data_IF_266002152612
#
_entry.id   IF_266002152612
#
_cell.length_a   1.000
_cell.length_b   1.000
_cell.length_c   1.000
_cell.angle_alpha   90.00
_cell.angle_beta   90.00
_cell.angle_gamma   90.00
#
_symmetry.space_group_name_H-M   'P 1'
#
loop_
_entity.id
_entity.type
_entity.pdbx_description
1 polymer ?
#
# COMPACT_ATOMS: atom_id res chain seq x y z
N UNK A 1 37.04 78.37 -35.99
CA UNK A 1 35.82 77.58 -35.22
C UNK A 1 35.38 76.60 -35.95
N UNK A 2 36.08 75.62 -35.37
CA UNK A 2 35.93 73.42 -35.96
C UNK A 2 34.78 73.32 -34.61
N UNK A 3 33.65 73.00 -35.47
CA UNK A 3 32.58 72.52 -34.74
C UNK A 3 32.97 70.68 -34.77
N UNK A 4 33.27 70.11 -34.09
CA UNK A 4 33.65 68.96 -33.72
C UNK A 4 31.95 67.96 -33.65
N UNK A 5 31.57 67.11 -34.43
CA UNK A 5 30.61 66.26 -33.99
C UNK A 5 30.64 65.05 -34.18
N UNK A 6 30.42 64.73 -32.52
CA UNK A 6 30.22 63.03 -31.57
C UNK A 6 29.63 62.38 -32.45
N UNK A 7 29.60 61.61 -32.68
CA UNK A 7 28.77 60.08 -33.60
C UNK A 7 28.91 59.11 -32.27
N UNK A 8 28.03 59.38 -30.98
CA UNK A 8 27.51 58.57 -30.02
C UNK A 8 26.88 56.82 -30.91
N UNK A 9 27.81 56.06 -31.00
CA UNK A 9 27.18 54.66 -31.54
C UNK A 9 26.47 54.20 -30.14
N UNK A 10 25.31 54.05 -29.98
CA UNK A 10 24.59 53.56 -29.25
C UNK A 10 24.45 51.73 -29.83
N UNK A 11 25.34 50.74 -29.62
CA UNK A 11 25.56 49.31 -29.42
C UNK A 11 23.83 48.92 -28.44
N UNK A 12 23.17 48.34 -28.90
CA UNK A 12 21.95 47.91 -28.25
C UNK A 12 22.54 46.22 -28.11
N UNK A 13 23.05 45.66 -27.58
CA UNK A 13 22.73 44.23 -26.88
C UNK A 13 21.84 44.26 -26.49
N UNK A 14 20.96 43.20 -28.19
CA UNK A 14 19.74 42.27 -27.63
C UNK A 14 20.00 41.14 -26.99
N UNK A 15 19.56 41.57 -25.73
CA UNK A 15 19.97 40.04 -25.39
C UNK A 15 18.44 38.71 -25.38
N UNK A 16 19.16 38.18 -26.38
CA UNK A 16 18.32 36.92 -26.65
C UNK A 16 18.26 35.80 -25.39
N UNK A 17 16.96 36.12 -25.00
CA UNK A 17 17.03 35.14 -23.70
C UNK A 17 16.03 33.35 -24.21
N UNK A 18 17.00 33.09 -24.78
CA UNK A 18 16.51 31.35 -25.37
C UNK A 18 15.57 30.89 -24.21
N UNK A 19 14.30 31.04 -24.78
CA UNK A 19 13.65 30.43 -23.42
C UNK A 19 13.52 28.94 -23.59
N UNK A 20 14.63 28.37 -22.75
CA UNK A 20 14.48 27.16 -22.92
C UNK A 20 13.25 26.36 -21.99
N UNK A 21 12.65 26.02 -22.81
CA UNK A 21 11.76 25.26 -22.59
C UNK A 21 11.77 23.76 -21.96
N UNK A 22 11.99 23.86 -20.42
CA UNK A 22 12.03 22.87 -19.69
C UNK A 22 10.72 21.82 -19.70
N UNK A 23 11.24 21.04 -20.89
CA UNK A 23 10.20 19.74 -20.07
C UNK A 23 10.07 19.49 -19.00
N UNK A 24 9.11 19.40 -18.13
CA UNK A 24 9.24 18.60 -17.17
C UNK A 24 8.54 17.28 -17.59
N UNK A 25 9.43 16.49 -17.28
CA UNK A 25 9.89 15.22 -17.48
C UNK A 25 8.97 14.77 -16.41
N UNK A 26 7.27 14.41 -16.47
CA UNK A 26 6.36 13.60 -15.59
C UNK A 26 6.91 12.28 -15.12
N UNK A 27 7.69 12.16 -13.77
CA UNK A 27 7.88 10.84 -13.01
C UNK A 27 6.49 10.08 -13.16
N UNK A 28 6.53 8.61 -13.74
CA UNK A 28 5.87 7.89 -13.85
C UNK A 28 6.36 6.43 -13.09
N UNK A 29 5.44 6.61 -11.95
CA UNK A 29 5.94 5.91 -10.75
C UNK A 29 4.75 4.22 -11.15
N UNK A 30 5.66 3.02 -10.63
CA UNK A 30 4.75 1.80 -11.11
C UNK A 30 3.57 1.76 -10.17
N UNK A 31 2.36 0.96 -10.73
CA UNK A 31 1.14 0.92 -10.02
C UNK A 31 1.15 -0.06 -9.46
N UNK A 32 1.20 -0.40 -8.08
CA UNK A 32 1.08 -1.93 -7.02
C UNK A 32 -0.51 -2.12 -6.59
N UNK A 33 -1.34 -0.71 -6.86
CA UNK A 33 -3.01 -1.09 -6.36
C UNK A 33 -3.98 -1.34 -7.47
N UNK A 34 -3.42 -0.76 -8.51
CA UNK A 34 -4.41 -1.29 -9.72
C UNK A 34 -5.84 -0.72 -9.82
N UNK A 35 -5.83 0.69 -9.06
CA UNK A 35 -7.19 0.97 -8.83
C UNK A 35 -7.82 1.42 -10.17
N UNK A 36 -9.20 0.46 -10.47
CA UNK A 36 -9.93 0.81 -11.06
C UNK A 36 -11.46 0.22 -11.10
N UNK A 37 -12.13 0.70 -11.68
CA UNK A 37 -13.82 -0.01 -11.33
C UNK A 37 -13.97 -0.84 -12.26
N UNK A 38 -14.70 -2.26 -11.09
CA UNK A 38 -14.59 -3.13 -12.15
C UNK A 38 -13.42 -4.12 -11.80
N UNK A 39 -12.47 -3.88 -11.41
CA UNK A 39 -11.08 -4.58 -11.60
C UNK A 39 -11.29 -5.66 -9.82
N UNK A 40 -11.31 -6.89 -9.73
CA UNK A 40 -11.51 -7.80 -8.94
C UNK A 40 -9.99 -9.23 -8.28
N UNK A 41 -9.77 -9.47 -7.64
CA UNK A 41 -9.47 -10.77 -6.97
C UNK A 41 -10.21 -11.51 -6.17
N UNK A 42 -9.42 -12.64 -6.59
CA UNK A 42 -10.23 -13.90 -5.87
C UNK A 42 -8.34 -14.60 -5.02
N UNK A 43 -8.82 -14.87 -4.01
CA UNK A 43 -8.03 -15.05 -3.00
C UNK A 43 -7.98 -16.32 -3.04
N UNK A 44 -7.45 -17.02 -2.63
CA UNK A 44 -7.64 -18.82 -1.73
C UNK A 44 -6.76 -18.58 -0.11
N UNK A 45 -7.41 -18.78 1.11
CA UNK A 45 -7.10 -19.35 2.49
C UNK A 45 -5.93 -20.46 2.03
N UNK A 46 -4.83 -19.87 3.10
CA UNK A 46 -4.02 -21.32 3.22
C UNK A 46 -3.91 -21.13 5.15
N UNK A 47 -3.58 -21.81 5.64
CA UNK A 47 -3.51 -22.45 6.64
C UNK A 47 -1.03 -22.69 7.15
N UNK A 48 -0.90 -21.74 7.71
CA UNK A 48 0.62 -21.70 7.79
C UNK A 48 1.02 -22.30 9.19
N UNK A 49 1.44 -22.58 9.03
CA UNK A 49 2.53 -23.77 10.58
C UNK A 49 3.70 -23.29 10.71
N UNK A 50 4.33 -23.36 11.70
CA UNK A 50 5.35 -22.09 12.73
C UNK A 50 6.84 -22.92 11.42
N UNK A 51 6.91 -23.97 10.78
CA UNK A 51 7.52 -24.25 9.54
C UNK A 51 7.43 -23.53 8.89
N UNK A 52 6.60 -22.42 8.32
CA UNK A 52 6.21 -21.49 7.05
C UNK A 52 5.53 -23.02 6.02
N UNK A 53 5.13 -23.82 6.39
CA UNK A 53 4.25 -25.08 5.47
C UNK A 53 2.71 -24.26 5.50
N UNK A 54 2.86 -24.17 4.05
CA UNK A 54 1.18 -23.49 4.02
C UNK A 54 0.29 -24.64 3.22
N UNK A 55 -0.97 -24.82 3.94
CA UNK A 55 -2.45 -25.76 3.85
C UNK A 55 -3.03 -25.35 3.02
N UNK A 56 -3.41 -25.62 2.03
CA UNK A 56 -4.78 -24.95 1.51
C UNK A 56 -5.93 -25.54 1.99
N UNK A 57 -7.02 -23.93 2.01
CA UNK A 57 -8.17 -24.50 2.40
C UNK A 57 -9.57 -24.07 1.28
N UNK A 58 -10.29 -24.84 1.85
CA UNK A 58 -11.60 -24.21 0.86
C UNK A 58 -12.38 -23.39 1.22
N UNK A 59 -11.52 -22.23 1.56
CA UNK A 59 -11.80 -20.95 1.44
C UNK A 59 -11.53 -19.66 0.50
N UNK A 60 -12.85 -19.13 -0.07
CA UNK A 60 -12.39 -17.73 -1.08
C UNK A 60 -12.14 -16.71 -0.70
N UNK A 61 -11.55 -15.34 -0.45
CA UNK A 61 -11.96 -14.35 -0.53
C UNK A 61 -12.24 -13.67 -1.84
N UNK A 62 -13.46 -12.89 -1.82
CA UNK A 62 -13.33 -12.13 -3.09
C UNK A 62 -13.22 -10.73 -3.02
N UNK A 63 -12.16 -10.34 -3.40
CA UNK A 63 -11.97 -7.86 -3.73
C UNK A 63 -11.85 -7.86 -4.63
N UNK A 64 -12.56 -6.25 -4.99
CA UNK A 64 -12.98 -5.48 -5.80
C UNK A 64 -13.01 -4.06 -5.66
N UNK A 65 -13.12 -3.48 -6.82
CA UNK A 65 -13.01 -2.07 -6.78
C UNK A 65 -14.56 -2.05 -7.28
N UNK A 66 -15.56 -1.40 -6.60
CA UNK A 66 -16.77 -0.88 -6.69
C UNK A 66 -17.27 0.22 -7.81
N UNK A 67 -15.87 1.09 -6.95
CA UNK A 67 -16.42 2.44 -7.80
C UNK A 67 -15.23 3.37 -7.40
N UNK A 68 -15.45 4.36 -8.38
CA UNK A 68 -14.49 5.93 -7.62
C UNK A 68 -15.41 6.97 -7.27
N UNK A 69 -15.10 7.59 -5.99
CA UNK A 69 -15.89 8.95 -5.67
C UNK A 69 -14.49 10.29 -5.42
N UNK A 70 -15.00 11.04 -5.13
CA UNK A 70 -14.48 12.18 -4.91
C UNK A 70 -14.42 12.71 -3.31
N UNK A 71 -13.51 12.84 -2.67
CA UNK A 71 -13.13 12.99 -1.20
C UNK A 71 -12.18 14.30 -1.08
N UNK A 72 -12.77 15.18 -0.69
CA UNK A 72 -12.04 16.74 -0.40
C UNK A 72 -11.38 16.97 -1.26
N UNK A 73 -11.69 16.85 -2.79
CA UNK A 73 -11.50 17.41 -3.61
C UNK A 73 -10.78 16.24 -4.68
N UNK A 74 -9.83 15.04 -3.86
CA UNK A 74 -9.56 13.81 -4.69
C UNK A 74 -10.45 12.49 -5.15
N UNK A 75 -9.89 11.83 -6.36
CA UNK A 75 -10.54 10.89 -6.44
C UNK A 75 -10.11 9.81 -5.97
N UNK A 76 -10.97 8.97 -5.52
CA UNK A 76 -10.70 7.45 -4.53
C UNK A 76 -11.22 7.00 -5.23
N UNK A 77 -10.39 5.74 -5.20
CA UNK A 77 -11.47 4.02 -5.36
C UNK A 77 -12.05 2.95 -4.68
N UNK A 78 -13.46 2.86 -4.06
CA UNK A 78 -13.92 2.27 -2.93
C UNK A 78 -13.88 0.59 -3.05
N UNK A 79 -12.87 0.41 -2.64
CA UNK A 79 -12.18 -1.25 -2.70
C UNK A 79 -12.76 -2.10 -1.66
N UNK A 80 -13.59 -3.00 -1.72
CA UNK A 80 -14.62 -4.03 -1.10
C UNK A 80 -13.40 -5.36 -0.94
N UNK A 81 -13.42 -5.59 0.29
CA UNK A 81 -12.97 -7.13 1.28
C UNK A 81 -13.34 -7.47 1.79
N UNK A 82 -13.41 -8.89 2.29
CA UNK A 82 -14.03 -9.38 3.25
C UNK A 82 -13.28 -9.43 4.26
N UNK A 83 -14.25 -9.17 5.51
CA UNK A 83 -13.18 -8.93 6.95
C UNK A 83 -12.91 -10.16 7.30
N UNK A 84 -11.83 -10.30 7.88
CA UNK A 84 -11.36 -11.99 8.70
C UNK A 84 -12.42 -12.15 9.65
N UNK A 85 -12.50 -13.14 9.45
CA UNK A 85 -13.14 -13.96 10.52
C UNK A 85 -14.13 -13.88 10.71
N UNK A 86 -15.44 -13.57 9.75
CA UNK A 86 -17.00 -13.39 10.13
C UNK A 86 -17.79 -13.98 9.55
N UNK A 87 -18.54 -14.39 10.68
CA UNK A 87 -19.68 -15.27 9.89
C UNK A 87 -21.31 -14.85 9.99
N UNK A 88 -22.36 -14.22 9.48
CA UNK A 88 -22.01 -14.23 7.98
C UNK A 88 -20.82 -13.22 7.37
N UNK A 89 -20.52 -13.23 6.04
CA UNK A 89 -19.55 -12.58 5.33
C UNK A 89 -20.13 -10.81 5.67
N UNK A 90 -19.32 -10.15 6.34
CA UNK A 90 -18.82 -9.27 5.80
C UNK A 90 -18.01 -8.35 4.85
N UNK A 91 -18.06 -7.65 4.27
CA UNK A 91 -17.14 -6.63 3.52
C UNK A 91 -16.81 -5.20 4.06
N UNK A 92 -16.02 -4.99 4.23
CA UNK A 92 -15.30 -3.52 4.70
C UNK A 92 -14.70 -2.98 3.59
N UNK A 93 -15.59 -1.85 3.31
CA UNK A 93 -14.74 -0.55 2.84
C UNK A 93 -13.56 0.25 2.72
N UNK A 94 -12.58 0.17 1.95
CA UNK A 94 -11.58 1.20 2.01
C UNK A 94 -11.19 2.27 0.77
N UNK A 95 -10.95 3.11 0.69
CA UNK A 95 -11.22 4.40 -0.28
C UNK A 95 -10.12 4.59 -0.19
N UNK A 96 -9.30 4.20 -1.86
CA UNK A 96 -7.34 4.06 -1.71
C UNK A 96 -7.10 5.20 -3.37
N UNK A 97 -5.95 5.57 -3.14
CA UNK A 97 -5.68 6.71 -4.39
C UNK A 97 -4.14 6.22 -4.81
N UNK A 98 -3.95 6.18 -5.91
CA UNK A 98 -2.53 6.52 -6.01
C UNK A 98 -2.27 7.93 -5.96
N UNK A 99 -1.08 8.62 -4.72
CA UNK A 99 -0.40 9.72 -5.04
C UNK A 99 0.90 9.70 -5.33
N UNK A 100 1.52 9.90 -6.16
CA UNK A 100 3.18 9.91 -6.28
C UNK A 100 3.45 8.36 -6.33
N UNK A 101 4.54 7.81 -5.94
CA UNK A 101 4.60 6.02 -5.20
C UNK A 101 4.49 5.49 -4.02
N UNK A 102 3.16 6.50 -3.42
CA UNK A 102 2.36 5.66 -2.56
C UNK A 102 0.92 5.69 -2.93
N UNK A 103 0.10 4.31 -2.03
CA UNK A 103 -0.87 4.04 -2.19
C UNK A 103 -1.43 4.99 -0.72
N UNK A 104 -2.49 5.94 -0.68
CA UNK A 104 -3.10 6.79 0.54
C UNK A 104 -4.72 6.10 0.65
N UNK A 105 -5.23 5.87 2.01
CA UNK A 105 -6.47 5.97 2.11
C UNK A 105 -6.67 7.63 2.20
N UNK A 106 -8.13 7.93 2.29
CA UNK A 106 -8.85 9.15 2.32
C UNK A 106 -8.52 9.86 3.96
N UNK A 107 -8.41 8.89 5.04
CA UNK A 107 -7.72 9.61 5.79
C UNK A 107 -6.13 10.38 5.84
N UNK A 108 -5.32 9.52 4.70
CA UNK A 108 -4.24 10.03 4.38
C UNK A 108 -2.94 9.30 5.10
N UNK A 109 -3.60 8.14 5.28
CA UNK A 109 -2.70 6.91 6.03
C UNK A 109 -1.85 6.20 4.85
N UNK A 110 -0.72 6.32 4.46
CA UNK A 110 0.15 5.33 3.70
C UNK A 110 -0.49 3.87 3.64
N UNK A 111 -0.78 3.26 2.61
CA UNK A 111 -0.85 1.92 2.71
C UNK A 111 0.55 1.03 2.24
N UNK A 112 1.02 1.51 1.28
CA UNK A 112 2.40 1.25 0.58
C UNK A 112 3.23 2.29 -0.24
N UNK A 113 4.23 1.65 -0.38
CA UNK A 113 5.38 2.53 -0.88
C UNK A 113 6.17 2.01 -2.37
N UNK A 114 6.53 2.46 -3.61
CA UNK A 114 7.14 2.18 -4.39
C UNK A 114 8.54 2.47 -4.46
N UNK A 115 8.81 3.31 -3.29
CA UNK A 115 10.20 4.08 -3.55
C UNK A 115 10.83 3.97 -1.86
N UNK A 116 9.38 4.31 -0.70
CA UNK A 116 10.60 4.75 0.55
C UNK A 116 10.21 3.04 0.92
N UNK A 117 11.42 2.68 1.77
CA UNK A 117 11.87 1.48 2.61
C UNK A 117 12.26 2.14 3.58
N UNK A 118 12.92 3.16 3.54
CA UNK A 118 13.52 3.25 5.07
C UNK A 118 12.77 3.73 6.48
N UNK A 119 11.75 4.36 6.02
CA UNK A 119 10.84 5.03 6.57
C UNK A 119 9.79 4.49 6.74
N UNK A 120 8.65 4.66 8.40
CA UNK A 120 7.53 4.34 8.92
C UNK A 120 6.48 4.71 8.21
N UNK A 121 5.24 4.41 7.33
CA UNK A 121 4.38 4.91 7.26
C UNK A 121 3.35 5.64 8.42
N UNK A 122 3.13 4.04 8.98
CA UNK A 122 1.87 4.66 10.00
C UNK A 122 2.46 4.16 11.56
N UNK A 123 1.67 4.58 12.88
CA UNK A 123 1.99 3.79 13.86
C UNK A 123 0.96 4.50 14.55
N UNK A 124 0.37 3.64 15.51
CA UNK A 124 -0.48 4.07 16.15
C UNK A 124 -0.96 2.87 17.14
N UNK A 125 -1.63 2.93 18.34
CA UNK A 125 -1.97 2.05 18.83
C UNK A 125 -3.73 2.19 19.25
N UNK A 126 -4.15 0.47 19.18
CA UNK A 126 -4.94 0.44 19.51
C UNK A 126 -5.76 0.12 21.37
N UNK A 127 -6.68 1.12 21.52
CA UNK A 127 -7.27 0.70 22.57
C UNK A 127 -8.12 -0.56 22.60
N UNK A 128 -8.38 -1.22 23.42
CA UNK A 128 -9.61 -2.12 23.52
C UNK A 128 -10.44 -1.78 24.97
N UNK A 129 -10.15 -0.98 25.94
CA UNK A 129 -10.82 -0.36 26.68
C UNK A 129 -10.21 0.85 27.53
N UNK A 130 -10.86 1.62 28.15
CA UNK A 130 -10.38 2.84 28.62
C UNK A 130 -9.32 2.59 29.18
N UNK A 131 -7.86 3.43 28.94
CA UNK A 131 -6.41 3.00 29.92
C UNK A 131 -5.78 1.94 29.93
N UNK A 132 -6.49 0.97 28.56
CA UNK A 132 -5.73 -0.16 28.27
C UNK A 132 -5.31 -0.45 26.81
N UNK A 133 -3.63 0.18 26.77
CA UNK A 133 -3.53 0.20 24.82
C UNK A 133 -2.95 -1.74 24.95
N UNK A 134 -3.78 -1.80 23.89
CA UNK A 134 -3.31 -3.26 23.96
C UNK A 134 -2.25 -3.48 23.30
N UNK A 135 -2.28 -2.41 21.91
CA UNK A 135 -1.53 -3.15 20.58
C UNK A 135 -0.86 -1.96 20.29
N UNK A 136 0.34 -1.76 19.98
CA UNK A 136 1.05 -0.56 19.21
C UNK A 136 1.17 -1.18 17.84
N UNK A 137 0.80 -0.50 16.86
CA UNK A 137 1.01 -0.82 15.26
C UNK A 137 2.29 0.01 14.70
N UNK A 138 2.77 -0.25 13.42
CA UNK A 138 3.71 0.31 12.48
C UNK A 138 3.98 -0.22 11.39
N UNK A 139 4.05 0.36 10.25
CA UNK A 139 4.17 -0.49 9.01
C UNK A 139 5.58 0.43 7.86
N UNK A 140 6.01 -0.05 7.47
CA UNK A 140 7.28 0.14 6.19
C UNK A 140 7.24 -1.07 5.47
N UNK A 141 7.86 -0.64 4.12
CA UNK A 141 8.01 -1.50 3.23
C UNK A 141 9.43 -2.36 3.93
N UNK A 142 9.50 -3.40 3.46
CA UNK A 142 10.33 -3.98 3.93
C UNK A 142 11.31 -4.72 3.05
N UNK A 143 11.16 -5.22 1.99
CA UNK A 143 11.44 -5.36 0.63
C UNK A 143 11.40 -5.08 -0.37
N UNK A 144 12.34 -4.93 -1.81
CA UNK A 144 12.16 -4.59 -3.31
C UNK A 144 11.16 -5.05 -4.00
N UNK A 145 12.03 -6.66 -4.34
CA UNK A 145 11.52 -7.29 -4.89
C UNK A 145 11.63 -8.93 -4.56
N UNK A 146 10.80 -9.90 -4.33
CA UNK A 146 10.69 -10.92 -3.68
C UNK A 146 9.75 -11.89 -4.60
N UNK A 147 10.19 -12.62 -5.38
CA UNK A 147 9.60 -13.80 -5.84
C UNK A 147 8.70 -14.69 -4.89
N UNK A 148 7.41 -14.42 -4.92
CA UNK A 148 6.36 -15.53 -4.53
C UNK A 148 5.34 -16.40 -5.06
N UNK A 149 5.11 -17.78 -4.69
CA UNK A 149 4.43 -18.77 -5.08
C UNK A 149 3.01 -18.82 -4.47
N UNK A 150 1.91 -18.57 -5.77
CA UNK A 150 0.48 -18.47 -5.23
C UNK A 150 -0.08 -19.48 -6.40
N UNK A 151 -1.16 -19.57 -6.10
CA UNK A 151 -2.53 -20.39 -7.00
C UNK A 151 -2.29 -19.84 -8.82
N UNK A 152 -2.12 -18.65 -8.48
CA UNK A 152 -2.02 -17.45 -9.85
C UNK A 152 -0.92 -17.64 -10.05
N UNK A 153 0.16 -18.11 -9.54
CA UNK A 153 1.64 -18.59 -10.21
C UNK A 153 2.68 -17.89 -9.45
N UNK A 154 4.17 -17.77 -10.18
CA UNK A 154 5.15 -17.60 -9.27
C UNK A 154 5.63 -15.79 -9.95
N UNK A 155 5.15 -14.31 -8.53
CA UNK A 155 4.91 -13.40 -9.18
C UNK A 155 6.29 -13.01 -8.36
N UNK A 156 6.74 -11.77 -8.52
CA UNK A 156 7.81 -11.01 -8.13
C UNK A 156 6.95 -9.60 -7.78
N UNK A 157 7.25 -9.27 -6.06
CA UNK A 157 6.27 -8.72 -5.35
C UNK A 157 7.40 -8.13 -4.40
N UNK A 158 6.59 -6.78 -3.87
CA UNK A 158 7.16 -5.73 -2.94
C UNK A 158 6.53 -5.93 -1.71
N UNK A 159 6.83 -5.64 -0.56
CA UNK A 159 6.40 -6.15 1.05
C UNK A 159 6.43 -5.04 1.76
N UNK A 160 4.61 -4.98 2.24
CA UNK A 160 4.30 -3.77 3.01
C UNK A 160 4.86 -4.51 4.09
N UNK A 161 5.13 -4.35 4.99
CA UNK A 161 5.58 -5.30 6.48
C UNK A 161 4.40 -4.23 7.87
N UNK A 162 3.41 -5.06 8.57
CA UNK A 162 3.24 -4.84 9.58
C UNK A 162 3.09 -5.52 11.10
N UNK A 163 3.71 -4.73 11.77
CA UNK A 163 4.56 -5.23 13.32
C UNK A 163 3.48 -4.39 14.37
N UNK A 164 2.96 -5.79 15.10
CA UNK A 164 2.26 -5.44 16.25
C UNK A 164 2.75 -5.86 17.43
N UNK A 165 2.77 -4.97 18.29
CA UNK A 165 3.54 -5.29 19.50
C UNK A 165 2.41 -5.33 20.99
N UNK A 166 1.98 -6.44 21.27
CA UNK A 166 1.34 -6.29 22.32
C UNK A 166 1.45 -5.75 23.70
N UNK A 167 0.45 -5.14 24.38
CA UNK A 167 1.43 -5.17 25.42
C UNK A 167 1.12 -6.11 26.74
N UNK A 168 2.00 -6.09 28.27
CA UNK A 168 2.27 -6.87 29.11
C UNK A 168 1.11 -7.18 29.42
N UNK A 169 0.00 -6.31 29.41
CA UNK A 169 -1.48 -6.19 30.22
C UNK A 169 -2.50 -6.55 28.97
N UNK A 170 -2.43 -6.85 27.91
CA UNK A 170 -2.89 -7.71 27.31
C UNK A 170 -3.56 -8.48 27.44
N UNK A 171 -5.09 -8.81 28.28
CA UNK A 171 -5.77 -9.60 29.02
C UNK A 171 -6.32 -10.96 28.26
N UNK A 172 -5.53 -10.49 26.60
CA UNK A 172 -5.11 -12.11 25.99
C UNK A 172 -3.96 -12.58 26.30
N UNK A 173 -4.14 -13.40 26.95
CA UNK A 173 -2.32 -13.89 28.26
C UNK A 173 -1.82 -14.82 26.72
N UNK A 174 -2.63 -15.19 25.77
CA UNK A 174 -1.44 -15.87 24.90
C UNK A 174 -0.48 -14.92 24.14
N UNK A 175 -1.12 -13.52 23.78
CA UNK A 175 -0.16 -12.56 23.12
C UNK A 175 -0.16 -11.87 24.25
N UNK A 176 0.21 -11.41 25.27
CA UNK A 176 1.13 -10.64 26.46
C UNK A 176 2.59 -10.77 25.89
N UNK A 177 3.02 -9.04 25.43
CA UNK A 177 4.50 -9.48 24.99
C UNK A 177 4.83 -10.01 24.17
N UNK A 178 4.21 -10.26 22.94
CA UNK A 178 4.60 -10.95 21.74
C UNK A 178 4.14 -9.57 20.77
N UNK A 179 5.39 -10.10 19.42
CA UNK A 179 5.40 -9.43 18.29
C UNK A 179 5.00 -10.32 17.10
N UNK A 180 3.61 -9.48 16.72
CA UNK A 180 3.73 -10.36 15.58
C UNK A 180 3.63 -9.59 14.21
N UNK A 181 3.96 -9.91 12.98
CA UNK A 181 4.30 -9.44 11.95
C UNK A 181 3.00 -10.50 10.78
N UNK A 182 2.84 -9.20 9.92
CA UNK A 182 2.03 -9.25 9.00
C UNK A 182 2.22 -8.67 7.77
N UNK A 183 2.34 -9.24 6.50
CA UNK A 183 2.84 -9.12 5.58
C UNK A 183 1.93 -8.70 4.57
N UNK A 184 1.75 -7.77 3.69
CA UNK A 184 1.20 -7.70 2.46
C UNK A 184 1.70 -7.50 1.07
N UNK A 185 1.90 -8.19 0.17
CA UNK A 185 2.82 -8.37 -0.88
C UNK A 185 2.00 -8.01 -2.33
N UNK A 186 2.50 -7.34 -2.69
CA UNK A 186 1.85 -6.57 -3.72
C UNK A 186 2.53 -6.53 -5.55
N UNK A 187 2.41 -7.00 -6.26
CA UNK A 187 2.90 -6.64 -7.35
C UNK A 187 2.40 -5.63 -8.39
N UNK A 188 3.16 -5.52 -9.06
CA UNK A 188 3.25 -4.41 -10.32
C UNK A 188 2.21 -4.76 -11.28
N UNK A 189 1.52 -3.44 -11.41
CA UNK A 189 -0.23 -3.82 -12.45
C UNK A 189 -0.88 -5.07 -11.82
N UNK A 190 -0.74 -5.67 -10.93
CA UNK A 190 -1.93 -6.85 -10.44
C UNK A 190 -2.49 -6.29 -9.29
N UNK A 191 -1.56 -6.08 -8.03
CA UNK A 191 -2.12 -5.13 -6.84
C UNK A 191 -1.94 -5.92 -5.54
N UNK A 192 -2.98 -6.30 -4.38
CA UNK A 192 -2.21 -6.96 -3.95
C UNK A 192 -2.17 -8.80 -4.33
N UNK A 193 -1.21 -9.47 -3.96
CA UNK A 193 -0.67 -10.87 -4.24
C UNK A 193 -0.80 -11.69 -3.01
N UNK A 194 -0.45 -11.49 -2.23
CA UNK A 194 -0.59 -12.33 -0.77
C UNK A 194 -0.36 -11.29 0.25
N UNK A 195 -1.56 -11.69 1.34
CA UNK A 195 -2.01 -10.52 3.29
C UNK A 195 -1.71 -11.92 3.95
N UNK A 196 -1.24 -11.84 4.52
CA UNK A 196 -1.28 -12.46 6.21
C UNK A 196 -2.28 -11.98 6.76
N UNK A 197 -3.49 -12.56 7.22
CA UNK A 197 -4.49 -11.80 8.40
C UNK A 197 -3.88 -11.65 9.45
N UNK A 198 -4.25 -10.78 10.20
CA UNK A 198 -3.78 -10.57 11.56
C UNK A 198 -5.01 -11.15 12.16
N UNK A 199 -4.76 -11.24 13.62
CA UNK A 199 -5.07 -11.73 14.92
C UNK A 199 -5.41 -13.56 15.03
N UNK A 200 -4.83 -14.56 14.64
CA UNK A 200 -5.32 -15.16 14.35
C UNK A 200 -4.87 -16.12 15.84
N UNK A 201 -5.54 -16.92 17.22
CA UNK A 201 -6.02 -17.39 18.04
C UNK A 201 -5.24 -18.15 18.83
N UNK A 202 -4.21 -18.72 17.48
CA UNK A 202 -3.68 -20.03 17.76
C UNK A 202 -2.25 -19.80 17.87
N UNK A 203 -1.34 -20.21 18.14
CA UNK A 203 -0.03 -19.83 19.21
C UNK A 203 1.33 -19.33 17.96
N UNK A 204 1.03 -20.40 17.01
CA UNK A 204 2.74 -20.20 16.37
C UNK A 204 1.99 -20.32 14.72
N UNK A 205 0.88 -20.46 13.96
CA UNK A 205 0.10 -20.47 12.76
C UNK A 205 -0.37 -19.15 12.61
N UNK A 206 -0.34 -18.68 11.06
CA UNK A 206 -1.14 -17.77 10.46
C UNK A 206 -1.71 -18.34 9.17
N UNK A 207 -2.61 -17.21 8.88
CA UNK A 207 -3.35 -17.61 7.57
C UNK A 207 -3.18 -16.31 6.69
N UNK A 208 -2.72 -17.18 5.39
CA UNK A 208 -2.65 -16.19 4.25
C UNK A 208 -3.79 -15.79 3.03
N UNK A 209 -4.36 -15.29 2.55
CA UNK A 209 -4.48 -14.97 1.39
C UNK A 209 -3.83 -15.09 0.41
N UNK A 210 -3.83 -16.03 -0.29
CA UNK A 210 -2.84 -16.09 -1.70
C UNK A 210 -3.80 -16.35 -3.22
N UNK A 211 -3.02 -15.30 -3.75
CA UNK A 211 -3.89 -14.69 -5.32
C UNK A 211 -4.05 -16.32 -6.04
N UNK A 212 -5.37 -16.62 -6.22
CA UNK A 212 -6.23 -17.51 -7.14
C UNK A 212 -6.24 -17.37 -8.84
N UNK A 213 -6.54 -16.08 -8.51
CA UNK A 213 -7.10 -15.07 -9.98
C UNK A 213 -7.36 -13.62 -9.65
N UNK A 214 -7.31 -13.13 -11.09
CA UNK A 214 -8.11 -11.68 -10.88
C UNK A 214 -8.34 -11.18 -12.55
N UNK A 215 -9.00 -9.96 -12.47
CA UNK A 215 -9.07 -9.33 -13.94
C UNK A 215 -9.01 -8.00 -13.73
N UNK A 216 -8.29 -7.48 -14.48
CA UNK A 216 -7.96 -5.86 -14.65
C UNK A 216 -8.40 -5.45 -16.34
N UNK A 217 -9.65 -4.23 -15.70
CA UNK A 217 -9.84 -3.35 -16.80
C UNK A 217 -9.13 -2.84 -17.78
#
# INVERSE_FOLDING_TARGET
>A
TLLSIFILAMFTFSCHKKNEVIIATSIIYPSYATLKPGNYWIYQQFDIDSEGNAVAKNIFDSCYVEKDTTIKGHIYFKLLKPKPYTSPLVYEASFLRDSLHYVINSLGAIKLSSQEYASTFSEGYQIVAPNDTLIKFSSQMEDKITTVNTPAGTIPTINCKYTYVYSANSKNGNFANKTQYVHARYAEKIGLVIETLPFIKYQNNSVERRLLRYHLN
#
